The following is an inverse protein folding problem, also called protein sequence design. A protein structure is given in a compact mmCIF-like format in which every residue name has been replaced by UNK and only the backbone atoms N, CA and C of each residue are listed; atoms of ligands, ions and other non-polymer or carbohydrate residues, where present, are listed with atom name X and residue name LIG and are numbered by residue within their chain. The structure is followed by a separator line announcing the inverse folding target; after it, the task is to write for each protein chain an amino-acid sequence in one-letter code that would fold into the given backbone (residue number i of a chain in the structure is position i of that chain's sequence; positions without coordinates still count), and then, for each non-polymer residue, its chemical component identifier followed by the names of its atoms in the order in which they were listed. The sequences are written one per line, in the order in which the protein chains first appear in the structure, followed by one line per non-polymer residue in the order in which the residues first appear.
data_IF_169071610389
#
_entry.id   IF_169071610389
#
_cell.length_a   1.000
_cell.length_b   1.000
_cell.length_c   1.000
_cell.angle_alpha   90.00
_cell.angle_beta   90.00
_cell.angle_gamma   90.00
#
_symmetry.space_group_name_H-M   'P 1'
#
loop_
_entity.id
_entity.type
_entity.pdbx_description
1 polymer ?
#
# COMPACT_ATOMS: atom_id res chain seq x y z
N UNK A 1 -10.60 -3.55 11.74
CA UNK A 1 -9.19 -3.69 12.02
C UNK A 1 -9.07 -2.45 12.61
N UNK A 2 -7.87 -2.20 13.83
CA UNK A 2 -7.60 -1.19 14.13
C UNK A 2 -6.88 -0.42 13.25
N UNK A 3 -5.88 0.85 13.81
CA UNK A 3 -5.32 1.73 12.73
C UNK A 3 -3.35 1.05 12.96
N UNK A 4 -2.94 0.81 13.68
CA UNK A 4 -1.91 0.22 13.40
C UNK A 4 -1.69 -1.50 12.98
N UNK A 5 -3.18 -1.94 13.19
CA UNK A 5 -2.90 -3.31 12.44
C UNK A 5 -3.14 -3.34 10.87
N UNK A 6 -4.06 -1.93 10.50
CA UNK A 6 -4.26 -1.35 9.11
C UNK A 6 -2.69 -0.88 8.58
N UNK A 7 -1.77 0.12 9.38
CA UNK A 7 -0.58 0.45 8.93
C UNK A 7 0.32 -1.33 8.62
N UNK A 8 0.57 -1.86 8.84
CA UNK A 8 1.40 -2.85 9.09
C UNK A 8 0.76 -4.04 7.80
N UNK A 9 -0.51 -4.10 7.86
CA UNK A 9 -0.80 -4.72 6.52
C UNK A 9 -0.61 -4.32 5.60
N UNK A 10 -1.09 -2.76 5.37
CA UNK A 10 -0.90 -2.04 3.88
C UNK A 10 0.67 -2.35 3.78
N UNK A 11 1.63 -1.90 4.59
CA UNK A 11 3.36 -1.83 4.30
C UNK A 11 3.56 -3.74 3.84
N UNK A 12 3.32 -4.25 4.56
CA UNK A 12 3.51 -5.75 3.92
C UNK A 12 3.02 -5.79 2.73
N UNK A 13 1.88 -5.77 2.40
CA UNK A 13 1.12 -5.53 1.07
C UNK A 13 1.71 -4.83 -0.24
N UNK A 14 2.30 -3.51 0.23
CA UNK A 14 3.30 -2.54 -0.50
C UNK A 14 4.67 -3.30 -0.68
N UNK A 15 5.44 -3.33 0.48
CA UNK A 15 6.55 -4.24 -0.03
C UNK A 15 6.57 -5.42 -1.05
N UNK A 16 5.73 -6.31 -0.51
CA UNK A 16 5.35 -7.72 -1.52
C UNK A 16 5.38 -7.07 -2.64
N UNK A 17 4.27 -6.34 -3.56
CA UNK A 17 4.26 -5.55 -4.39
C UNK A 17 5.55 -5.02 -5.15
N UNK A 18 6.17 -4.61 -4.29
CA UNK A 18 7.42 -3.99 -4.67
C UNK A 18 8.24 -4.84 -5.10
N UNK A 19 8.21 -5.90 -4.62
CA UNK A 19 9.19 -6.90 -4.35
C UNK A 19 9.16 -7.86 -5.71
N UNK A 20 7.74 -8.07 -6.24
CA UNK A 20 7.48 -8.84 -7.14
C UNK A 20 7.57 -7.99 -8.38
N UNK A 21 7.43 -6.52 -9.03
CA UNK A 21 7.88 -5.86 -9.15
C UNK A 21 9.31 -5.34 -10.43
N UNK A 22 9.98 -5.76 -8.93
CA UNK A 22 11.76 -5.89 -9.25
C UNK A 22 11.82 -7.43 -10.34
N UNK A 23 11.30 -8.34 -9.37
CA UNK A 23 11.41 -9.55 -9.65
C UNK A 23 11.46 -9.86 -11.16
N UNK A 24 10.13 -9.24 -11.77
CA UNK A 24 9.48 -9.57 -13.13
C UNK A 24 10.59 -8.21 -14.35
N UNK A 25 10.72 -7.55 -13.55
CA UNK A 25 11.27 -6.29 -14.29
C UNK A 25 12.88 -6.78 -14.75
N UNK A 26 13.23 -7.83 -13.83
CA UNK A 26 14.95 -8.45 -13.89
C UNK A 26 15.16 -9.08 -15.39
N UNK A 27 13.33 -9.64 -16.02
CA UNK A 27 13.90 -9.91 -17.37
C UNK A 27 13.08 -9.11 -18.45
N UNK A 28 13.51 -7.65 -18.24
CA UNK A 28 12.93 -6.99 -19.14
C UNK A 28 13.76 -5.56 -19.23
N UNK A 29 14.23 -4.78 -20.37
CA UNK A 29 15.24 -3.75 -20.40
C UNK A 29 15.22 -2.65 -19.13
N UNK A 30 14.05 -2.81 -18.45
CA UNK A 30 13.47 -1.67 -17.11
C UNK A 30 14.50 -2.45 -15.97
N UNK A 31 15.33 -1.51 -15.38
CA UNK A 31 15.96 -2.22 -13.52
C UNK A 31 14.80 -0.91 -12.92
N UNK A 32 14.09 -1.94 -12.00
CA UNK A 32 13.48 -0.98 -10.77
C UNK A 32 14.55 -1.57 -9.60
N UNK A 33 14.59 -0.46 -8.78
CA UNK A 33 15.31 -0.22 -7.52
C UNK A 33 13.94 -0.65 -6.74
N UNK A 34 13.99 -1.45 -5.50
CA UNK A 34 12.82 -1.18 -4.85
C UNK A 34 12.81 -0.75 -3.61
N UNK A 35 13.63 0.29 -2.82
CA UNK A 35 13.80 1.34 -2.07
C UNK A 35 13.80 3.15 -3.00
N UNK A 36 14.09 2.76 -4.32
CA UNK A 36 13.01 4.19 -4.98
C UNK A 36 11.64 3.99 -5.01
N UNK A 37 11.00 2.71 -6.08
CA UNK A 37 9.99 2.40 -5.90
C UNK A 37 8.92 2.90 -4.40
N UNK A 38 9.39 2.00 -3.61
CA UNK A 38 8.73 2.55 -2.44
C UNK A 38 8.76 3.79 -1.82
N UNK A 39 9.71 4.26 -2.10
CA UNK A 39 10.04 5.73 -1.39
C UNK A 39 9.12 6.90 -2.95
N UNK A 40 9.06 6.18 -4.24
CA UNK A 40 8.04 6.90 -4.83
C UNK A 40 7.06 6.81 -4.44
N UNK A 41 6.09 5.77 -4.43
CA UNK A 41 4.71 5.46 -4.12
C UNK A 41 4.45 5.77 -2.62
N UNK A 42 5.27 5.89 -1.69
CA UNK A 42 4.93 6.37 -0.65
C UNK A 42 4.82 8.30 -0.40
N UNK A 43 5.56 8.23 -0.75
CA UNK A 43 5.81 9.93 -1.20
C UNK A 43 4.70 10.77 -2.02
N UNK A 44 4.74 10.00 -3.37
CA UNK A 44 2.91 10.20 -3.77
C UNK A 44 1.52 10.49 -3.14
N UNK A 45 1.69 8.49 -2.13
CA UNK A 45 0.78 8.54 -1.07
C UNK A 45 0.60 9.84 -0.03
N UNK A 46 1.48 10.46 0.12
CA UNK A 46 1.27 11.25 1.02
C UNK A 46 1.09 12.51 0.77
N UNK A 47 1.37 12.93 -0.79
CA UNK A 47 1.02 14.44 -1.39
C UNK A 47 -0.12 14.17 -1.99
N UNK A 48 -0.40 12.65 -1.98
CA UNK A 48 -2.13 12.93 -2.82
C UNK A 48 -3.18 12.94 -1.97
N UNK A 49 -2.49 12.27 0.02
CA UNK A 49 -3.35 12.90 0.82
C UNK A 49 -3.68 14.58 1.32
N UNK A 50 -2.09 15.16 0.91
CA UNK A 50 -2.56 16.52 1.30
C UNK A 50 -2.90 17.45 0.63
N UNK A 51 -3.30 16.88 -1.06
CA UNK A 51 -4.01 17.59 -1.88
C UNK A 51 -5.49 17.16 -1.60
N UNK A 52 -5.46 15.73 -1.42
CA UNK A 52 -7.24 15.41 -0.99
C UNK A 52 -7.68 16.26 0.21
N UNK A 53 -6.88 16.44 1.14
CA UNK A 53 -8.05 17.76 1.94
C UNK A 53 -8.04 19.40 1.52
N UNK A 54 -7.94 19.37 0.28
CA UNK A 54 -8.28 20.70 -0.24
C UNK A 54 -9.28 20.75 -1.19
N UNK A 55 -9.74 19.18 -2.01
CA UNK A 55 -10.52 19.11 -2.98
C UNK A 55 -11.48 17.84 -3.24
N UNK A 56 -12.47 17.52 -3.54
CA UNK A 56 -12.61 16.47 -3.95
C UNK A 56 -12.19 14.97 -3.48
N UNK A 57 -13.31 14.55 -2.26
CA UNK A 57 -13.47 13.06 -2.85
C UNK A 57 -14.36 12.93 -3.90
N UNK A 58 -14.61 13.78 -4.95
CA UNK A 58 -14.97 13.61 -6.35
C UNK A 58 -14.30 13.41 -7.17
N UNK A 59 -12.92 13.96 -7.00
CA UNK A 59 -11.88 13.47 -8.36
C UNK A 59 -11.00 12.41 -7.93
N UNK A 60 -11.25 11.41 -7.45
CA UNK A 60 -10.72 10.20 -6.80
C UNK A 60 -10.87 9.28 -8.20
N UNK A 61 -12.47 9.85 -8.67
CA UNK A 61 -13.25 9.09 -9.81
C UNK A 61 -12.86 9.44 -11.21
N UNK A 62 -11.91 10.51 -11.65
CA UNK A 62 -12.31 10.99 -13.14
C UNK A 62 -10.78 10.93 -14.26
N UNK A 63 -9.77 10.13 -14.07
CA UNK A 63 -8.84 10.22 -14.65
C UNK A 63 -8.28 9.11 -14.72
N UNK A 64 -8.79 7.98 -16.15
CA UNK A 64 -7.66 7.59 -16.69
C UNK A 64 -8.43 5.69 -17.28
N UNK A 65 -9.21 6.05 -18.41
CA UNK A 65 -10.12 5.13 -18.77
C UNK A 65 -9.10 3.69 -19.27
N UNK A 66 -9.49 3.13 -18.72
CA UNK A 66 -8.75 1.70 -18.54
C UNK A 66 -8.37 1.10 -17.16
N UNK A 67 -7.56 2.55 -16.32
CA UNK A 67 -6.96 2.25 -15.43
C UNK A 67 -8.44 2.71 -14.41
N UNK A 68 -9.20 3.32 -13.90
CA UNK A 68 -10.37 3.69 -13.64
C UNK A 68 -11.23 2.24 -13.04
N UNK A 69 -11.41 1.40 -13.70
CA UNK A 69 -12.16 0.21 -13.54
C UNK A 69 -11.17 -0.76 -12.13
N UNK A 70 -10.10 -0.69 -12.67
CA UNK A 70 -9.00 -1.56 -12.10
C UNK A 70 -9.22 -0.79 -10.40
N UNK A 71 -8.43 0.30 -10.60
CA UNK A 71 -8.08 0.82 -9.61
C UNK A 71 -9.40 1.16 -8.59
N UNK A 72 -10.64 1.23 -9.22
CA UNK A 72 -12.16 1.17 -8.67
C UNK A 72 -12.39 -0.16 -7.79
N UNK A 73 -11.66 -1.18 -8.21
CA UNK A 73 -11.73 -2.17 -7.83
C UNK A 73 -10.85 -2.91 -6.34
N UNK A 74 -9.66 -2.55 -6.69
CA UNK A 74 -8.49 -2.19 -5.89
C UNK A 74 -8.72 -1.69 -4.82
N UNK A 75 -9.55 -0.42 -4.97
CA UNK A 75 -9.96 0.58 -3.80
C UNK A 75 -11.06 -0.07 -2.97
N UNK A 76 -12.03 -0.51 -3.70
CA UNK A 76 -12.99 -0.96 -2.97
C UNK A 76 -12.93 -2.29 -2.47
N UNK A 77 -11.53 -3.39 -2.83
CA UNK A 77 -10.84 -4.56 -1.80
C UNK A 77 -10.45 -4.34 -0.62
N UNK A 78 -10.06 -3.10 -1.12
CA UNK A 78 -8.94 -2.43 0.42
C UNK A 78 -9.97 -2.27 1.25
N UNK A 79 -10.53 -1.29 1.01
CA UNK A 79 -11.76 -1.10 2.29
C UNK A 79 -12.98 -1.93 2.41
N UNK A 80 -12.90 -3.02 1.68
CA UNK A 80 -13.63 -4.02 2.03
C UNK A 80 -12.93 -5.19 3.33
N UNK A 81 -11.54 -4.84 3.12
CA UNK A 81 -10.89 -5.99 4.17
C UNK A 81 -10.51 -5.01 5.55
N UNK A 82 -10.11 -3.47 5.05
CA UNK A 82 -9.63 -3.37 6.32
C UNK A 82 -10.92 -2.82 7.07
N UNK A 83 -11.70 -2.55 6.75
CA UNK A 83 -13.25 -2.11 7.41
C UNK A 83 -12.84 -0.13 7.52
N UNK A 84 -13.84 -0.05 8.20
CA UNK A 84 -14.36 1.64 8.54
C UNK A 84 -13.11 1.88 8.92
N UNK A 85 -12.56 3.06 8.74
CA UNK A 85 -11.30 3.98 8.81
C UNK A 85 -11.97 4.39 10.74
N UNK A 86 -11.44 4.01 11.56
CA UNK A 86 -11.44 4.40 13.08
C UNK A 86 -10.69 6.26 13.04
N UNK A 87 -11.79 6.85 13.58
CA UNK A 87 -11.09 7.89 14.21
C UNK A 87 -9.69 7.54 15.11
N UNK A 88 -9.16 8.63 15.18
CA UNK A 88 -7.76 8.71 16.34
C UNK A 88 -6.87 8.46 15.72
N UNK A 89 -5.66 7.99 15.94
CA UNK A 89 -3.72 8.43 15.88
C UNK A 89 -4.13 7.72 14.21
N UNK A 90 -3.12 8.19 13.42
CA UNK A 90 -2.62 7.33 12.47
C UNK A 90 -3.54 7.14 11.34
N UNK A 91 -4.85 8.03 11.16
CA UNK A 91 -5.39 8.05 9.91
C UNK A 91 -5.39 8.64 8.77
N UNK A 92 -4.19 9.24 8.77
CA UNK A 92 -3.55 9.97 7.67
C UNK A 92 -2.77 9.08 6.79
N UNK A 93 -1.86 8.33 7.86
CA UNK A 93 -0.95 7.58 6.96
C UNK A 93 -1.53 5.69 7.10
N UNK A 94 -2.71 5.47 7.52
CA UNK A 94 -3.67 4.07 6.87
C UNK A 94 -3.91 4.73 5.32
N UNK A 95 -4.15 6.35 5.38
CA UNK A 95 -4.79 6.43 3.86
C UNK A 95 -3.42 7.02 3.03
N UNK A 96 -2.16 7.38 3.24
CA UNK A 96 -1.48 7.16 2.39
C UNK A 96 -0.84 5.89 2.08
N UNK A 97 -0.50 5.05 2.76
CA UNK A 97 0.10 3.71 2.52
C UNK A 97 -1.21 3.14 2.06
N UNK A 98 -2.43 3.32 1.92
CA UNK A 98 -3.48 2.85 0.92
C UNK A 98 -3.06 3.20 -0.62
N UNK A 99 -3.33 4.52 -0.42
CA UNK A 99 -2.87 5.11 -1.78
C UNK A 99 -1.47 4.54 -2.59
N UNK A 100 -0.83 4.47 -1.61
CA UNK A 100 1.14 3.66 -1.66
C UNK A 100 0.32 2.50 -2.65
N UNK A 101 -0.16 1.60 -1.74
CA UNK A 101 -0.73 0.07 -2.01
C UNK A 101 -1.26 0.29 -3.76
N UNK A 102 -2.05 1.33 -3.84
CA UNK A 102 -3.16 1.47 -5.29
C UNK A 102 -2.33 2.04 -6.32
N UNK A 103 -1.31 2.62 -6.43
CA UNK A 103 -0.06 3.04 -7.05
C UNK A 103 0.76 2.16 -7.32
N UNK A 104 0.92 0.98 -6.28
CA UNK A 104 1.97 0.32 -6.49
C UNK A 104 1.11 -0.83 -7.52
N UNK A 105 0.54 -1.13 -7.35
CA UNK A 105 -0.74 -2.49 -7.99
C UNK A 105 -0.77 -1.99 -9.37
N UNK A 106 -1.29 -0.50 -9.46
CA UNK A 106 -1.64 -0.25 -11.16
C UNK A 106 -0.42 -0.13 -11.68
N UNK A 107 0.83 0.69 -10.93
CA UNK A 107 2.43 0.81 -11.83
C UNK A 107 2.79 -1.25 -12.35
N UNK A 108 2.44 -1.76 -11.22
CA UNK A 108 2.66 -3.22 -12.23
C UNK A 108 1.78 -3.70 -13.03
N UNK A 109 0.54 -3.15 -13.05
CA UNK A 109 -0.30 -3.42 -14.04
C UNK A 109 -0.06 -2.90 -15.66
N UNK A 110 0.71 -1.94 -15.00
CA UNK A 110 1.11 -0.88 -16.35
C UNK A 110 2.59 -1.56 -16.99
N UNK A 111 3.51 -1.69 -16.05
CA UNK A 111 4.43 -2.58 -16.92
C UNK A 111 5.25 -3.98 -16.80
N UNK A 112 4.09 -4.80 -16.28
CA UNK A 112 4.63 -6.23 -16.27
C UNK A 112 3.89 -6.75 -17.32
N UNK A 113 4.17 -7.58 -17.93
CA UNK A 113 3.60 -8.43 -19.45
C UNK A 113 3.20 -9.73 -18.59
N UNK A 114 1.72 -10.11 -19.23
CA UNK A 114 1.17 -11.37 -18.89
C UNK A 114 0.64 -11.11 -17.08
N UNK A 115 -0.43 -10.44 -17.11
CA UNK A 115 -0.96 -9.92 -16.28
C UNK A 115 -1.85 -10.41 -15.20
N UNK A 116 -2.20 -12.10 -15.41
CA UNK A 116 -3.33 -12.35 -14.26
C UNK A 116 -3.16 -12.48 -12.93
N UNK A 117 -2.27 -12.85 -12.29
CA UNK A 117 -1.96 -12.98 -10.77
C UNK A 117 -2.16 -12.01 -9.74
N UNK A 118 -2.02 -10.35 -9.98
CA UNK A 118 -1.69 -9.71 -8.44
C UNK A 118 -3.03 -9.25 -7.94
N UNK A 119 -3.82 -8.80 -8.81
CA UNK A 119 -5.32 -8.24 -7.90
C UNK A 119 -6.08 -9.89 -7.93
N UNK A 120 -6.17 -10.66 -8.58
CA UNK A 120 -6.75 -11.96 -8.38
C UNK A 120 -6.72 -12.25 -6.73
N UNK A 121 -5.75 -12.15 -6.51
CA UNK A 121 -4.74 -12.33 -5.24
C UNK A 121 -4.71 -11.28 -4.08
N UNK A 122 -5.42 -9.99 -4.16
CA UNK A 122 -4.99 -8.99 -3.32
C UNK A 122 -6.02 -8.89 -2.22
N UNK A 123 -7.16 -9.99 -1.99
CA UNK A 123 -7.67 -10.32 -0.62
C UNK A 123 -7.11 -11.38 0.10
N UNK A 124 -5.88 -11.94 -0.82
CA UNK A 124 -5.03 -12.99 -0.07
C UNK A 124 -3.86 -12.36 -0.01
N UNK A 125 -3.56 -11.52 -0.38
CA UNK A 125 -1.77 -10.52 -0.09
C UNK A 125 -2.76 -9.53 1.15
N UNK A 126 -4.06 -9.19 1.50
CA UNK A 126 -4.29 -8.61 2.67
C UNK A 126 -4.31 -9.30 3.45
N UNK A 127 -4.76 -10.54 3.45
CA UNK A 127 -4.69 -11.59 4.16
C UNK A 127 -3.34 -12.42 4.60
N UNK A 128 -2.49 -12.26 3.53
CA UNK A 128 -1.30 -12.83 4.38
C UNK A 128 -0.66 -11.30 4.79
N UNK A 129 -0.67 -10.12 4.37
CA UNK A 129 -0.07 -8.92 4.79
C UNK A 129 -0.57 -8.77 6.81
N UNK A 130 -1.94 -9.53 6.81
CA UNK A 130 -2.18 -9.33 8.29
C UNK A 130 -1.94 -10.64 9.15
N UNK A 131 -1.78 -11.33 8.41
CA UNK A 131 -1.27 -12.60 9.36
C UNK A 131 0.70 -12.24 9.49
N UNK A 132 0.92 -11.85 8.58
CA UNK A 132 2.78 -11.59 9.12
C UNK A 132 2.27 -10.36 9.74
N UNK A 133 1.85 -9.63 10.04
CA UNK A 133 1.32 -8.92 11.00
C UNK A 133 0.98 -9.28 12.61
N UNK A 134 0.24 -10.20 12.21
CA UNK A 134 -0.41 -11.16 13.93
C UNK A 134 1.18 -11.95 14.27
N UNK A 135 1.75 -12.38 13.02
CA UNK A 135 3.40 -13.65 13.38
C UNK A 135 3.97 -12.39 14.14
N UNK A 136 4.16 -11.42 13.31
CA UNK A 136 5.71 -10.05 14.32
C UNK A 136 5.33 -9.98 15.61
N UNK A 137 3.75 -9.20 15.86
CA UNK A 137 3.27 -9.67 17.40
C UNK A 137 3.50 -10.30 18.21
N UNK A 138 3.48 -11.84 17.86
CA UNK A 138 4.17 -12.51 18.81
C UNK A 138 5.55 -12.86 18.71
N UNK A 139 6.90 -12.68 18.22
CA UNK A 139 7.15 -12.19 17.91
C UNK A 139 8.12 -10.88 18.41
N UNK A 140 8.35 -10.42 19.91
CA UNK A 140 8.85 -9.34 20.68
C UNK A 140 9.88 -8.34 19.60
N UNK A 141 11.04 -9.31 19.13
CA UNK A 141 12.35 -8.71 18.85
C UNK A 141 12.29 -8.61 16.95
N UNK A 142 11.21 -9.42 16.52
CA UNK A 142 10.63 -9.23 14.90
C UNK A 142 10.11 -7.94 14.76
N UNK A 143 9.18 -7.88 16.01
CA UNK A 143 8.00 -6.77 16.01
C UNK A 143 8.87 -5.07 16.10
N UNK A 144 10.23 -5.30 16.90
CA UNK A 144 10.91 -4.04 17.39
C UNK A 144 11.64 -4.04 15.84
N UNK A 145 11.91 -4.85 15.26
CA UNK A 145 12.54 -4.48 14.05
C UNK A 145 11.73 -4.02 12.66
N UNK A 146 10.69 -4.59 12.81
CA UNK A 146 9.88 -4.01 12.05
C UNK A 146 9.02 -2.95 12.05
N UNK A 147 9.22 -2.65 13.37
CA UNK A 147 8.25 -1.17 13.75
C UNK A 147 9.12 -0.07 13.75
N UNK A 148 10.68 -0.06 14.01
CA UNK A 148 11.48 0.41 13.99
C UNK A 148 12.13 1.21 12.37
N UNK A 149 11.77 0.15 11.26
CA UNK A 149 11.97 0.16 9.57
C UNK A 149 10.65 0.58 9.58
N UNK A 150 9.42 0.40 9.68
CA UNK A 150 8.51 1.71 9.83
C UNK A 150 7.94 2.97 9.99
N UNK A 151 8.84 2.52 11.07
CA UNK A 151 8.73 4.04 11.83
C UNK A 151 10.21 5.19 11.32
N UNK A 152 11.25 4.20 10.88
CA UNK A 152 12.42 5.18 10.02
C UNK A 152 11.62 5.71 8.72
N UNK A 153 11.14 4.82 7.70
CA UNK A 153 10.71 4.90 6.57
C UNK A 153 9.23 5.72 6.26
N UNK A 154 8.38 5.59 7.73
CA UNK A 154 7.17 6.12 7.08
C UNK A 154 7.13 7.98 8.07
N UNK A 155 8.26 7.67 9.07
CA UNK A 155 8.04 8.95 10.37
C UNK A 155 7.75 8.22 11.25
N UNK A 156 7.96 9.05 12.16
CA UNK A 156 7.15 9.05 13.82
C UNK A 156 5.55 9.08 13.75
N UNK A 157 5.11 8.07 14.07
CA UNK A 157 4.02 7.52 14.30
C UNK A 157 3.20 8.62 15.15
N UNK A 158 3.83 9.06 16.36
CA UNK A 158 3.19 9.85 17.37
C UNK A 158 2.54 10.81 17.09
N UNK A 159 0.98 10.53 17.43
CA UNK A 159 0.01 11.59 16.57
C UNK A 159 0.67 12.77 17.83
N UNK A 160 0.32 14.04 17.49
CA UNK A 160 -0.53 15.31 18.40
C UNK A 160 -1.29 15.53 18.44
#
# INVERSE_FOLDING_TARGET
MDNTAKIYTLYFVLTDTITFIVNKSKNSSENFDGDELFNRFLTRGKNQYSDILYDLVAEIGLSHYKAEEEYGRIASRIVSFLGTLRDGKNVDLVIALWIAVELALSFYYLNCENQPELVYDLDEKLRLGHEKYLAAQSNSEEWQTIDAIIKSKLGNFSGK
#
